data_IF_680206239952
#
_entry.id   IF_680206239952
#
_cell.length_a   1.000
_cell.length_b   1.000
_cell.length_c   1.000
_cell.angle_alpha   90.00
_cell.angle_beta   90.00
_cell.angle_gamma   90.00
#
_symmetry.space_group_name_H-M   'P 1'
#
loop_
_entity.id
_entity.type
_entity.pdbx_description
1 polymer ?
#
# COMPACT_ATOMS: atom_id res chain seq x y z
N UNK A 1 48.91 -27.20 19.52
CA UNK A 1 47.97 -27.54 18.25
C UNK A 1 46.24 -27.27 19.29
N UNK A 2 45.73 -26.34 19.89
CA UNK A 2 45.21 -25.58 18.56
C UNK A 2 43.46 -26.29 18.79
N UNK A 3 42.44 -26.17 19.76
CA UNK A 3 41.31 -26.29 19.87
C UNK A 3 40.66 -25.04 19.46
N UNK A 4 39.76 -25.43 18.30
CA UNK A 4 38.95 -24.56 17.81
C UNK A 4 37.58 -24.33 18.22
N UNK A 5 37.18 -23.57 18.67
CA UNK A 5 35.73 -22.84 19.37
C UNK A 5 35.36 -22.77 18.36
N UNK A 6 33.75 -23.58 17.61
CA UNK A 6 32.59 -22.77 17.01
C UNK A 6 31.82 -22.57 17.65
N UNK A 7 32.09 -21.12 17.54
CA UNK A 7 30.97 -19.81 17.50
C UNK A 7 29.51 -20.30 16.80
N UNK A 8 28.74 -20.49 17.11
CA UNK A 8 27.24 -20.75 17.05
C UNK A 8 26.95 -19.49 16.94
N UNK A 9 26.53 -19.07 15.71
CA UNK A 9 25.78 -17.65 15.03
C UNK A 9 24.27 -18.13 14.34
N UNK A 10 23.77 -17.50 16.07
CA UNK A 10 22.18 -17.50 15.92
C UNK A 10 21.96 -16.13 15.03
N UNK A 11 21.38 -17.03 13.66
CA UNK A 11 21.00 -15.94 12.96
C UNK A 11 19.46 -15.67 13.35
N UNK A 12 19.47 -14.37 14.18
CA UNK A 12 18.04 -14.12 14.49
C UNK A 12 17.14 -13.84 13.36
N UNK A 13 16.64 -14.48 12.41
CA UNK A 13 15.63 -14.10 11.43
C UNK A 13 14.23 -13.16 12.06
N UNK A 14 14.59 -11.93 12.04
CA UNK A 14 13.21 -11.22 12.09
C UNK A 14 12.10 -11.69 11.16
N UNK A 15 10.96 -11.96 11.48
CA UNK A 15 9.91 -12.15 10.92
C UNK A 15 8.94 -11.08 11.38
N UNK A 16 9.06 -10.11 10.08
CA UNK A 16 8.30 -9.06 10.31
C UNK A 16 7.11 -9.96 9.64
N UNK A 17 6.23 -9.90 10.53
CA UNK A 17 5.16 -10.45 10.04
C UNK A 17 4.46 -9.51 9.11
N UNK A 18 4.08 -9.60 7.89
CA UNK A 18 3.45 -8.65 7.18
C UNK A 18 1.81 -8.37 7.75
N UNK A 19 1.66 -7.46 8.43
CA UNK A 19 0.65 -6.94 8.75
C UNK A 19 -0.63 -7.24 7.67
N UNK A 20 -1.17 -7.84 7.91
CA UNK A 20 -2.89 -8.58 7.23
C UNK A 20 -3.22 -6.58 7.02
N UNK A 21 -3.92 -6.77 5.72
CA UNK A 21 -4.12 -5.14 5.14
C UNK A 21 -5.79 -5.08 5.80
N UNK A 22 -5.79 -3.49 6.29
CA UNK A 22 -6.77 -2.97 7.08
C UNK A 22 -7.99 -1.83 6.16
N UNK A 23 -8.73 -1.93 5.48
CA UNK A 23 -9.33 -1.49 4.26
C UNK A 23 -10.37 0.09 5.33
N UNK A 24 -9.62 1.06 5.17
CA UNK A 24 -10.71 2.11 5.73
C UNK A 24 -11.42 2.94 4.28
N UNK A 25 -12.63 2.78 4.45
CA UNK A 25 -13.46 3.86 3.05
C UNK A 25 -13.18 5.61 3.49
N UNK A 26 -12.64 6.53 3.03
CA UNK A 26 -12.57 7.38 2.85
C UNK A 26 -13.35 8.57 2.42
N UNK A 27 -14.12 7.77 1.90
CA UNK A 27 -15.10 8.66 0.40
C UNK A 27 -16.15 7.46 0.08
N UNK A 28 -16.80 8.25 -0.70
CA UNK A 28 -18.17 7.10 -1.18
C UNK A 28 -17.22 5.78 -2.46
N UNK A 29 -16.31 6.04 -3.17
CA UNK A 29 -15.80 4.67 -3.80
C UNK A 29 -13.90 5.36 -3.43
N UNK A 30 -13.50 6.04 -2.09
CA UNK A 30 -12.18 5.88 -1.73
C UNK A 30 -11.81 5.32 -1.07
N UNK A 31 -10.98 4.06 -1.32
CA UNK A 31 -10.50 3.12 -0.13
C UNK A 31 -9.18 3.06 0.31
N UNK A 32 -8.69 3.60 1.40
CA UNK A 32 -7.20 3.34 2.06
C UNK A 32 -7.36 1.93 2.02
N UNK A 33 -5.93 1.21 1.74
CA UNK A 33 -5.23 0.30 2.08
C UNK A 33 -4.60 -0.06 2.61
N UNK A 34 -3.96 -0.27 3.78
CA UNK A 34 -3.09 0.45 4.81
C UNK A 34 -1.93 -0.68 4.65
N UNK A 35 -1.81 -2.15 3.88
CA UNK A 35 -1.35 -3.10 3.91
C UNK A 35 -1.54 -4.06 2.29
N UNK A 36 -0.37 -4.66 1.82
CA UNK A 36 -0.58 -5.17 0.56
C UNK A 36 -1.58 -6.85 0.49
N UNK A 37 -2.48 -6.26 -0.05
CA UNK A 37 -3.73 -6.85 -0.71
C UNK A 37 -3.52 -7.11 -2.21
N UNK A 38 -4.47 -8.30 -2.60
CA UNK A 38 -4.92 -8.82 -4.07
C UNK A 38 -6.28 -8.38 -3.83
N UNK A 39 -6.49 -7.20 -5.37
CA UNK A 39 -7.63 -6.84 -6.07
C UNK A 39 -7.82 -7.77 -7.25
N UNK A 40 -8.89 -8.19 -6.80
CA UNK A 40 -9.68 -9.45 -8.08
C UNK A 40 -10.39 -7.80 -8.98
N UNK A 41 -9.75 -8.11 -10.06
CA UNK A 41 -11.00 -7.13 -11.22
C UNK A 41 -11.50 -7.73 -12.14
N UNK A 42 -12.60 -7.60 -12.04
CA UNK A 42 -13.41 -8.19 -13.02
C UNK A 42 -13.89 -6.77 -14.28
N UNK A 43 -15.29 -6.56 -14.54
CA UNK A 43 -15.48 -5.64 -15.36
C UNK A 43 -17.47 -5.69 -15.70
N UNK A 44 -18.08 -4.13 -15.62
CA UNK A 44 -18.89 -4.23 -16.18
C UNK A 44 -19.27 -4.00 -17.49
N UNK A 45 -19.62 -5.03 -18.32
CA UNK A 45 -19.68 -4.73 -19.77
C UNK A 45 -18.35 -3.75 -20.37
N UNK A 46 -18.62 -2.62 -20.63
CA UNK A 46 -16.93 -1.44 -21.28
C UNK A 46 -17.69 -0.39 -20.10
N UNK A 47 -18.14 -0.05 -19.10
CA UNK A 47 -18.61 1.02 -18.40
C UNK A 47 -17.28 1.05 -17.69
N UNK A 48 -17.08 0.33 -16.40
CA UNK A 48 -16.41 -0.53 -15.41
C UNK A 48 -15.32 -1.15 -15.31
N UNK A 49 -14.26 -1.16 -15.08
CA UNK A 49 -13.81 -2.03 -13.78
C UNK A 49 -14.30 -2.74 -12.06
N UNK A 50 -14.56 -4.07 -12.19
CA UNK A 50 -15.65 -4.07 -11.17
C UNK A 50 -14.38 -4.80 -9.79
N UNK A 51 -13.80 -4.08 -8.81
CA UNK A 51 -12.88 -4.16 -7.78
C UNK A 51 -13.30 -5.23 -6.62
N UNK A 52 -12.88 -6.42 -6.47
CA UNK A 52 -13.07 -6.87 -4.96
C UNK A 52 -12.21 -7.51 -4.82
N UNK A 53 -11.85 -7.58 -3.20
CA UNK A 53 -11.20 -7.92 -2.39
C UNK A 53 -11.49 -7.84 -0.81
N UNK A 54 -9.98 -8.77 -0.30
CA UNK A 54 -10.82 -9.41 0.61
C UNK A 54 -9.52 -8.58 1.85
N UNK A 55 -9.43 -8.39 3.11
CA UNK A 55 -8.68 -8.43 4.09
C UNK A 55 -8.99 -7.80 5.33
N UNK A 56 -8.72 -7.69 6.68
CA UNK A 56 -8.96 -7.82 8.14
C UNK A 56 -10.01 -6.86 8.41
N UNK A 57 -10.41 -6.25 7.25
CA UNK A 57 -11.50 -5.00 7.67
C UNK A 57 -13.03 -5.75 6.98
N UNK A 58 -12.80 -6.66 6.31
CA UNK A 58 -13.94 -7.73 5.48
C UNK A 58 -13.71 -8.01 4.22
N UNK A 59 -14.63 -7.67 3.30
CA UNK A 59 -14.80 -8.33 1.93
C UNK A 59 -15.66 -6.75 1.37
N UNK A 60 -14.84 -6.20 0.22
CA UNK A 60 -15.57 -5.29 -0.65
C UNK A 60 -15.60 -6.38 -2.01
N UNK A 61 -16.70 -5.69 -2.57
CA UNK A 61 -17.30 -6.73 -3.57
C UNK A 61 -17.42 -6.14 -4.59
N UNK A 62 -17.50 -6.22 -6.13
CA UNK A 62 -17.52 -5.29 -7.26
C UNK A 62 -17.77 -3.68 -7.34
N UNK A 63 -16.98 -3.22 -6.42
CA UNK A 63 -16.61 -2.07 -6.43
C UNK A 63 -15.85 -1.36 -7.84
N UNK A 64 -16.79 -0.65 -7.94
CA UNK A 64 -16.71 0.39 -9.65
C UNK A 64 -15.98 1.34 -9.80
N UNK A 65 -14.81 1.06 -10.45
CA UNK A 65 -13.43 2.16 -10.59
C UNK A 65 -13.03 3.04 -9.59
N UNK A 66 -13.14 2.45 -8.09
CA UNK A 66 -12.56 2.99 -6.88
C UNK A 66 -11.05 4.02 -7.29
N UNK A 67 -11.20 4.55 -6.32
CA UNK A 67 -10.13 5.65 -5.91
C UNK A 67 -8.90 4.68 -4.71
N UNK A 68 -8.40 3.96 -4.79
CA UNK A 68 -7.51 3.54 -4.46
C UNK A 68 -6.27 3.76 -3.37
N UNK A 69 -6.50 4.09 -2.14
CA UNK A 69 -5.09 4.54 -1.81
C UNK A 69 -3.85 3.65 -1.25
N UNK A 70 -3.13 3.87 -1.58
CA UNK A 70 -1.92 2.61 -1.53
C UNK A 70 -0.84 3.46 -0.83
N UNK A 71 -0.37 2.78 0.05
CA UNK A 71 1.00 3.02 1.28
C UNK A 71 1.99 2.61 0.62
N UNK A 72 3.07 3.32 0.18
CA UNK A 72 4.15 3.10 -0.20
C UNK A 72 5.42 1.98 0.99
N UNK A 73 5.86 1.15 0.14
CA UNK A 73 6.90 -0.03 1.08
C UNK A 73 5.44 -1.26 0.74
N UNK A 74 4.86 -1.17 0.64
CA UNK A 74 3.62 -2.70 0.46
C UNK A 74 3.39 -2.85 -0.52
N UNK A 75 2.96 -4.13 -0.75
CA UNK A 75 2.83 -5.02 -2.04
C UNK A 75 1.12 -4.95 -2.47
N UNK A 76 1.01 -4.69 -3.20
CA UNK A 76 0.10 -4.51 -4.00
C UNK A 76 0.05 -5.83 -5.28
N UNK A 77 -1.27 -6.83 -5.38
CA UNK A 77 -1.54 -7.46 -6.56
C UNK A 77 -2.41 -7.17 -7.41
N UNK A 78 -2.74 -6.69 -9.01
CA UNK A 78 -3.94 -6.66 -9.26
C UNK A 78 -4.34 -7.87 -10.11
N UNK A 79 -5.26 -8.34 -10.22
CA UNK A 79 -5.74 -9.85 -10.99
C UNK A 79 -6.93 -9.64 -11.77
N UNK A 80 -6.63 -9.36 -13.31
CA UNK A 80 -7.70 -9.72 -14.26
C UNK A 80 -8.23 -10.72 -13.70
N UNK A 81 -9.48 -11.35 -13.77
CA UNK A 81 -10.64 -12.50 -13.22
C UNK A 81 -11.62 -12.64 -14.42
N UNK A 82 -11.79 -11.38 -15.08
CA UNK A 82 -12.97 -11.75 -16.74
C UNK A 82 -11.83 -11.38 -17.87
N UNK A 83 -12.23 -11.44 -18.92
CA UNK A 83 -11.67 -11.46 -20.59
C UNK A 83 -12.30 -9.96 -21.09
N UNK A 84 -11.86 -9.75 -22.32
CA UNK A 84 -11.77 -8.62 -23.09
C UNK A 84 -10.82 -7.47 -23.01
N UNK A 85 -10.90 -7.10 -21.34
CA UNK A 85 -10.38 -5.95 -20.85
C UNK A 85 -8.93 -5.54 -20.50
N UNK A 86 -8.06 -5.27 -20.88
CA UNK A 86 -6.91 -4.94 -20.61
C UNK A 86 -6.67 -3.74 -19.71
N UNK A 87 -6.34 -4.17 -18.45
CA UNK A 87 -6.02 -3.45 -17.30
C UNK A 87 -4.56 -2.83 -17.21
N UNK A 88 -4.35 -1.73 -17.34
CA UNK A 88 -3.01 -0.96 -17.11
C UNK A 88 -2.75 0.10 -16.16
N UNK A 89 -1.34 0.07 -15.39
CA UNK A 89 -1.27 1.29 -14.38
C UNK A 89 -0.73 2.52 -15.38
N UNK A 90 -1.23 3.67 -15.15
CA UNK A 90 -0.79 4.90 -15.76
C UNK A 90 0.02 5.66 -14.48
N UNK A 91 1.04 6.66 -15.22
CA UNK A 91 1.15 7.89 -14.13
C UNK A 91 0.50 9.01 -14.45
N UNK A 92 0.58 10.00 -14.13
CA UNK A 92 -0.43 11.08 -13.78
C UNK A 92 -0.40 12.07 -15.23
N UNK A 93 0.45 11.39 -16.04
CA UNK A 93 0.23 12.28 -17.59
C UNK A 93 -0.65 11.89 -18.76
N UNK A 94 -1.25 10.60 -17.84
CA UNK A 94 -2.92 10.19 -18.23
C UNK A 94 -3.63 11.34 -18.85
N UNK A 95 -4.28 12.21 -19.64
CA UNK A 95 -5.23 12.75 -19.92
C UNK A 95 -6.55 12.18 -18.95
N UNK A 96 -7.00 12.59 -18.23
CA UNK A 96 -8.06 12.19 -16.87
C UNK A 96 -9.28 13.57 -16.64
N UNK A 97 -10.51 13.19 -16.82
CA UNK A 97 -11.29 13.87 -15.93
C UNK A 97 -12.06 13.02 -15.08
N UNK A 98 -13.20 13.97 -14.42
CA UNK A 98 -14.00 13.31 -13.25
C UNK A 98 -13.16 13.58 -12.04
N UNK A 99 -13.71 12.58 -10.83
CA UNK A 99 -13.15 12.07 -9.75
C UNK A 99 -14.26 11.28 -8.99
N UNK A 100 -13.78 10.66 -7.94
CA UNK A 100 -13.62 9.50 -7.01
C UNK A 100 -15.30 8.97 -7.38
N UNK A 101 -14.84 8.04 -8.27
CA UNK A 101 -15.64 6.40 -9.05
C UNK A 101 -16.14 7.34 -10.78
N UNK A 102 -15.89 8.05 -10.95
CA UNK A 102 -16.30 8.53 -11.85
C UNK A 102 -15.43 9.16 -12.90
N UNK A 103 -14.56 8.51 -13.01
CA UNK A 103 -13.05 8.78 -13.69
C UNK A 103 -13.07 8.46 -14.91
N UNK A 104 -12.94 9.03 -16.42
CA UNK A 104 -13.01 9.23 -17.80
C UNK A 104 -11.53 9.91 -18.24
N UNK A 105 -10.99 8.92 -19.05
CA UNK A 105 -9.77 9.50 -19.87
C UNK A 105 -10.18 10.49 -21.00
N UNK A 106 -9.87 11.40 -21.06
CA UNK A 106 -9.75 12.20 -22.32
C UNK A 106 -9.32 12.04 -23.74
N UNK A 107 -8.87 10.75 -23.59
CA UNK A 107 -7.75 10.72 -24.71
C UNK A 107 -8.50 8.87 -25.90
N UNK A 108 -8.21 8.99 -26.74
CA UNK A 108 -8.60 7.68 -27.43
C UNK A 108 -7.37 7.32 -28.34
N UNK A 109 -5.84 7.88 -27.87
CA UNK A 109 -4.63 7.88 -28.67
C UNK A 109 -4.27 6.62 -27.89
N UNK A 110 -3.49 5.75 -28.31
CA UNK A 110 -2.94 4.47 -28.01
C UNK A 110 -1.79 4.77 -27.30
N UNK A 111 -1.06 5.74 -27.98
CA UNK A 111 0.26 5.84 -28.03
C UNK A 111 0.63 7.12 -26.76
N UNK A 112 -0.59 7.59 -26.43
CA UNK A 112 -0.75 8.53 -25.33
C UNK A 112 -1.11 7.62 -24.57
N UNK A 113 -1.72 6.64 -24.26
CA UNK A 113 -1.92 5.42 -22.94
C UNK A 113 -0.60 4.73 -22.85
N UNK A 114 -0.18 3.89 -23.75
CA UNK A 114 1.63 3.49 -23.98
C UNK A 114 2.15 4.62 -22.97
N UNK A 115 2.46 5.39 -23.38
CA UNK A 115 3.10 6.96 -22.58
C UNK A 115 3.43 6.65 -21.54
N UNK A 116 1.93 7.24 -21.26
CA UNK A 116 1.47 7.00 -19.50
C UNK A 116 1.84 6.12 -18.85
N UNK A 117 1.69 4.38 -19.42
CA UNK A 117 1.51 3.19 -18.88
C UNK A 117 3.05 3.23 -17.56
N UNK A 118 3.18 3.25 -16.82
CA UNK A 118 4.43 2.68 -15.90
C UNK A 118 4.96 1.78 -16.45
N UNK A 119 6.37 1.96 -16.16
CA UNK A 119 7.41 1.03 -17.30
C UNK A 119 8.05 0.16 -15.86
N UNK A 120 8.32 -1.03 -16.40
CA UNK A 120 8.23 -1.78 -18.12
C UNK A 120 6.67 -2.10 -18.10
N UNK A 121 6.58 -1.39 -19.50
CA UNK A 121 4.82 -1.86 -20.13
C UNK A 121 4.38 -2.90 -19.46
N UNK A 122 4.97 -4.10 -19.67
CA UNK A 122 4.57 -5.59 -19.71
C UNK A 122 4.69 -5.76 -18.30
N UNK A 123 5.28 -5.17 -16.99
CA UNK A 123 5.05 -5.54 -15.80
C UNK A 123 3.56 -4.52 -14.89
N UNK A 124 3.31 -3.51 -15.64
CA UNK A 124 2.16 -2.14 -15.74
C UNK A 124 1.01 -2.98 -16.69
N UNK A 125 0.70 -3.70 -16.95
CA UNK A 125 -0.16 -4.31 -17.56
C UNK A 125 -0.88 -5.44 -17.15
N UNK A 126 -1.93 -5.80 -17.16
CA UNK A 126 -3.00 -6.88 -16.76
C UNK A 126 -3.69 -7.68 -17.63
N UNK A 127 -3.55 -8.40 -18.38
CA UNK A 127 -4.02 -8.96 -19.77
C UNK A 127 -5.18 -10.08 -19.02
N UNK A 128 -6.37 -9.84 -20.27
CA UNK A 128 -7.36 -10.51 -19.57
C UNK A 128 -7.60 -11.78 -19.57
N UNK A 129 -8.43 -12.63 -18.48
CA UNK A 129 -8.63 -13.94 -18.65
C UNK A 129 -8.88 -14.58 -19.66
N UNK A 130 -8.71 -15.87 -19.70
CA UNK A 130 -7.49 -16.54 -18.84
C UNK A 130 -6.10 -16.75 -19.62
N UNK A 131 -5.50 -15.53 -18.53
CA UNK A 131 -4.09 -15.35 -18.64
C UNK A 131 -3.74 -15.68 -16.87
N UNK A 132 -2.47 -15.93 -16.31
CA UNK A 132 -1.91 -15.49 -15.02
C UNK A 132 -1.56 -14.23 -14.86
N UNK A 133 -1.25 -13.35 -15.67
CA UNK A 133 -1.11 -12.34 -15.72
C UNK A 133 -1.44 -11.33 -14.68
N UNK A 134 -0.70 -10.49 -13.86
CA UNK A 134 -0.99 -9.74 -12.98
C UNK A 134 0.01 -8.75 -12.45
N UNK A 135 -0.36 -7.49 -12.08
CA UNK A 135 0.32 -6.25 -12.12
C UNK A 135 0.65 -6.84 -10.20
N UNK A 136 2.07 -6.73 -10.19
CA UNK A 136 2.02 -6.76 -8.76
C UNK A 136 3.37 -5.70 -8.56
N UNK A 137 2.95 -4.93 -7.59
CA UNK A 137 3.43 -3.34 -7.53
C UNK A 137 3.38 -3.39 -5.91
N UNK A 138 5.34 -2.88 -5.53
CA UNK A 138 5.61 -2.49 -4.94
C UNK A 138 5.68 -0.79 -4.33
N UNK A 139 4.99 0.01 -4.14
CA UNK A 139 5.57 1.32 -4.60
C UNK A 139 6.39 1.59 -3.57
N UNK A 140 7.32 2.56 -3.73
CA UNK A 140 8.63 3.23 -2.69
C UNK A 140 7.81 4.83 -2.41
N UNK A 141 8.77 5.05 -1.59
CA UNK A 141 8.53 6.68 -0.74
C UNK A 141 8.96 7.39 -2.27
N UNK A 142 9.55 7.44 -3.03
CA UNK A 142 9.57 7.62 -4.11
C UNK A 142 8.91 8.14 -5.39
N UNK A 143 7.88 7.46 -4.89
CA UNK A 143 6.52 6.69 -6.22
C UNK A 143 4.94 7.37 -5.45
N UNK A 144 5.70 8.40 -4.45
CA UNK A 144 4.20 9.17 -3.64
C UNK A 144 3.78 9.91 -4.73
N UNK A 145 2.47 9.81 -4.69
CA UNK A 145 1.67 10.63 -5.89
C UNK A 145 0.31 10.16 -6.32
N UNK A 146 -0.20 10.57 -7.55
CA UNK A 146 -1.69 10.23 -8.26
C UNK A 146 -0.98 9.59 -9.07
N UNK A 147 -1.76 8.46 -9.38
CA UNK A 147 -1.70 7.71 -10.34
C UNK A 147 -2.89 7.04 -11.23
N UNK A 148 -3.43 6.34 -12.11
CA UNK A 148 -4.40 6.49 -12.80
C UNK A 148 -4.54 4.69 -13.41
N UNK A 149 -5.46 4.14 -13.22
CA UNK A 149 -5.36 2.78 -13.91
C UNK A 149 -6.64 3.03 -15.06
N UNK A 150 -6.31 2.13 -16.40
CA UNK A 150 -7.50 2.63 -17.70
C UNK A 150 -7.56 0.42 -18.21
N UNK A 151 -8.95 1.27 -19.06
CA UNK A 151 -8.85 -0.26 -19.98
C UNK A 151 -7.87 0.38 -21.30
N UNK A 152 -6.81 -0.65 -21.71
CA UNK A 152 -6.35 -0.33 -22.91
C UNK A 152 -6.80 -0.33 -24.30
N UNK A 153 -8.05 -1.02 -24.33
CA UNK A 153 -9.05 -0.61 -25.67
C UNK A 153 -9.60 0.75 -25.53
N UNK A 154 -8.82 1.53 -26.74
CA UNK A 154 -9.27 3.04 -27.03
C UNK A 154 -10.60 3.69 -26.56
N UNK A 155 -11.57 2.41 -27.01
CA UNK A 155 -12.94 3.25 -26.90
C UNK A 155 -13.57 3.34 -25.16
N UNK A 156 -12.89 2.25 -24.48
CA UNK A 156 -13.66 2.16 -22.89
C UNK A 156 -13.20 3.19 -22.14
N UNK A 157 -13.42 4.38 -22.44
CA UNK A 157 -13.10 5.55 -21.48
C UNK A 157 -13.67 5.85 -20.10
N UNK A 158 -14.54 5.51 -19.98
CA UNK A 158 -14.74 5.13 -18.34
C UNK A 158 -14.23 3.92 -17.27
N UNK A 159 -13.91 3.37 -18.04
CA UNK A 159 -12.93 2.14 -17.50
C UNK A 159 -11.55 2.73 -16.80
N UNK A 160 -12.08 3.31 -15.90
CA UNK A 160 -10.72 4.39 -15.66
C UNK A 160 -10.91 5.07 -13.78
N UNK A 161 -10.29 4.61 -13.35
CA UNK A 161 -9.83 5.03 -11.65
C UNK A 161 -8.46 5.66 -11.53
N UNK A 162 -8.32 6.06 -10.45
CA UNK A 162 -7.41 6.80 -9.63
C UNK A 162 -6.44 5.51 -8.52
N UNK A 163 -5.16 5.47 -8.97
CA UNK A 163 -4.68 4.91 -7.29
C UNK A 163 -4.06 6.32 -6.78
N UNK A 164 -3.90 6.29 -5.30
CA UNK A 164 -3.05 7.60 -4.40
C UNK A 164 -2.18 6.99 -3.92
N UNK A 165 -0.95 7.17 -4.10
CA UNK A 165 0.27 6.60 -3.22
C UNK A 165 0.59 7.51 -2.30
N UNK A 166 0.38 7.16 -0.61
CA UNK A 166 0.91 7.92 -0.01
C UNK A 166 2.48 7.26 0.90
N UNK A 167 2.69 8.12 1.63
CA UNK A 167 3.87 7.51 2.44
C UNK A 167 3.22 6.66 3.19
N UNK A 168 4.18 5.55 3.65
CA UNK A 168 3.90 4.56 4.70
C UNK A 168 3.81 5.80 6.09
N UNK A 169 3.05 5.89 6.56
CA UNK A 169 2.50 6.31 8.15
C UNK A 169 4.42 5.93 8.94
N UNK A 170 5.15 7.16 9.03
CA UNK A 170 6.36 6.85 9.59
C UNK A 170 5.50 6.31 10.72
N UNK A 171 5.79 4.88 11.70
CA UNK A 171 5.74 4.71 12.98
C UNK A 171 6.06 5.78 13.91
N UNK A 172 4.74 6.24 14.46
CA UNK A 172 4.91 7.63 15.49
C UNK A 172 5.58 6.93 16.76
N UNK A 173 6.75 6.81 16.82
CA UNK A 173 7.65 6.03 17.75
C UNK A 173 6.89 6.72 19.29
N UNK A 174 6.76 7.50 19.59
CA UNK A 174 6.20 8.02 20.86
C UNK A 174 4.53 7.41 21.40
N UNK A 175 3.98 6.79 20.07
CA UNK A 175 2.68 6.76 19.91
C UNK A 175 2.77 5.19 20.41
N UNK A 176 2.78 4.85 22.10
CA UNK A 176 3.39 3.90 22.23
C UNK A 176 1.63 2.67 22.80
N UNK A 177 1.19 2.79 22.96
CA UNK A 177 0.19 2.47 23.05
C UNK A 177 -1.26 2.50 21.80
N UNK A 178 -0.62 2.86 20.45
CA UNK A 178 -1.09 3.00 19.25
C UNK A 178 -2.86 2.89 19.13
N UNK A 179 -3.05 3.96 20.01
CA UNK A 179 -4.10 4.53 20.34
C UNK A 179 -4.49 6.04 18.93
N UNK A 180 -3.41 6.22 18.30
CA UNK A 180 -2.95 7.08 17.37
C UNK A 180 -3.19 8.34 17.66
N UNK A 181 -2.95 8.54 18.55
CA UNK A 181 -2.81 10.44 19.64
C UNK A 181 -1.28 9.91 20.11
N UNK A 182 -0.12 11.06 20.10
CA UNK A 182 0.94 11.03 21.07
C UNK A 182 0.03 11.64 22.27
N UNK A 183 0.21 11.48 23.28
CA UNK A 183 -0.44 11.93 24.33
C UNK A 183 0.35 11.18 25.52
N UNK A 184 0.15 12.41 26.74
CA UNK A 184 0.56 11.21 27.99
C UNK A 184 0.45 9.91 28.80
N UNK A 185 -0.47 9.47 27.72
CA UNK A 185 -1.26 7.77 27.82
C UNK A 185 0.22 7.42 27.57
N UNK A 186 1.16 7.35 26.29
CA UNK A 186 1.76 6.78 25.52
C UNK A 186 3.51 6.92 26.37
N UNK A 187 3.45 7.67 27.65
CA UNK A 187 4.55 7.64 28.83
C UNK A 187 3.81 6.51 29.26
N UNK A 188 3.21 6.06 29.88
CA UNK A 188 2.58 4.97 30.76
C UNK A 188 2.79 3.78 30.10
N UNK A 189 2.20 3.45 28.61
CA UNK A 189 2.54 2.90 28.35
C UNK A 189 3.80 2.32 27.73
N UNK A 190 4.62 3.43 27.40
CA UNK A 190 6.66 2.99 27.25
C UNK A 190 6.90 2.71 28.74
N UNK A 191 6.77 2.99 29.73
CA UNK A 191 7.07 2.45 30.98
C UNK A 191 7.17 1.04 31.27
N UNK A 192 5.36 0.36 30.68
CA UNK A 192 5.24 -0.82 30.85
C UNK A 192 6.36 -1.27 29.61
N UNK A 193 6.38 -1.34 28.70
CA UNK A 193 6.93 -2.00 27.48
C UNK A 193 8.74 -2.05 27.66
N UNK A 194 9.38 -0.85 28.61
CA UNK A 194 10.34 -0.54 29.24
C UNK A 194 10.30 -1.79 31.02
N UNK A 195 9.56 -2.25 31.05
CA UNK A 195 9.58 -3.09 32.48
C UNK A 195 9.59 -4.27 31.80
N UNK A 196 8.56 -4.55 30.64
CA UNK A 196 8.50 -5.67 29.97
C UNK A 196 9.80 -6.25 28.88
N UNK A 197 10.53 -4.93 28.71
CA UNK A 197 11.58 -5.21 27.51
C UNK A 197 10.83 -5.56 26.42
N UNK A 198 10.00 -4.48 26.45
CA UNK A 198 9.23 -5.26 24.67
C UNK A 198 9.51 -4.47 23.53
N UNK A 199 9.43 -4.95 22.01
CA UNK A 199 10.18 -4.25 21.69
C UNK A 199 10.03 -2.62 21.36
N UNK A 200 8.44 -1.72 21.77
CA UNK A 200 8.24 -0.82 21.20
C UNK A 200 9.01 0.17 22.17
N UNK A 201 9.58 -0.35 23.18
CA UNK A 201 10.63 0.46 24.03
C UNK A 201 11.56 0.87 23.51
N UNK A 202 12.03 0.14 22.17
CA UNK A 202 13.26 1.15 21.37
C UNK A 202 13.26 2.05 20.94
N UNK A 203 13.49 3.03 21.39
CA UNK A 203 12.42 4.80 20.82
C UNK A 203 14.33 4.79 19.86
N UNK A 204 15.30 4.70 20.19
CA UNK A 204 16.73 4.82 19.46
C UNK A 204 16.93 4.18 18.11
N UNK A 205 15.95 3.01 17.96
CA UNK A 205 16.00 2.01 17.02
C UNK A 205 17.31 1.00 17.17
N UNK A 206 18.49 1.00 18.31
CA UNK A 206 19.57 0.56 18.38
C UNK A 206 19.29 -1.25 18.58
N UNK A 207 18.01 -1.96 18.64
CA UNK A 207 17.89 -3.02 19.27
C UNK A 207 17.59 -3.77 21.05
N UNK A 208 18.22 -2.48 21.55
CA UNK A 208 17.75 -2.66 23.19
C UNK A 208 16.95 -2.07 24.02
N UNK A 209 16.62 -2.58 24.63
CA UNK A 209 15.59 -1.84 26.00
C UNK A 209 16.57 -0.95 27.01
N UNK A 210 17.21 0.49 26.44
CA UNK A 210 17.87 0.77 28.08
C UNK A 210 17.86 2.31 28.47
N UNK A 211 18.11 2.84 29.75
CA UNK A 211 17.78 4.08 29.90
C UNK A 211 18.47 5.04 28.58
N UNK A 212 18.90 5.28 27.87
CA UNK A 212 18.69 5.73 26.62
C UNK A 212 17.59 5.96 25.65
N UNK A 213 16.88 5.02 25.79
CA UNK A 213 14.97 4.87 25.14
C UNK A 213 14.61 5.74 25.25
N UNK A 214 14.23 6.44 26.87
CA UNK A 214 13.81 7.46 27.65
C UNK A 214 14.37 8.70 26.75
N UNK A 215 15.52 8.79 27.02
CA UNK A 215 15.94 10.34 26.17
C UNK A 215 15.19 10.41 24.69
N UNK A 216 14.74 9.32 24.24
CA UNK A 216 14.84 9.34 23.01
C UNK A 216 13.16 9.66 22.70
N UNK A 217 12.25 8.64 23.50
CA UNK A 217 11.32 8.80 23.98
C UNK A 217 10.79 10.12 23.99
N UNK A 218 11.09 10.84 24.68
CA UNK A 218 11.29 12.39 25.25
C UNK A 218 11.14 13.36 23.89
N UNK A 219 12.61 12.92 23.11
CA UNK A 219 12.64 13.66 21.76
C UNK A 219 11.60 13.65 20.51
N UNK A 220 11.23 12.23 20.79
CA UNK A 220 10.12 11.67 19.87
C UNK A 220 8.62 12.75 20.05
N UNK A 221 8.52 12.64 21.59
CA UNK A 221 6.93 12.57 21.85
C UNK A 221 6.65 14.51 21.47
N UNK A 222 8.07 14.77 22.06
CA UNK A 222 8.18 16.75 21.48
C UNK A 222 8.46 16.77 20.25
N UNK A 223 8.90 16.33 19.05
CA UNK A 223 8.33 15.92 17.31
C UNK A 223 7.35 16.01 16.84
N UNK A 224 6.41 15.19 18.19
CA UNK A 224 4.86 14.57 17.50
C UNK A 224 5.05 13.23 16.54
N UNK A 225 4.15 12.88 15.71
CA UNK A 225 4.09 12.25 14.61
C UNK A 225 4.37 13.63 13.47
#
# INVERSE_FOLDING_TARGET
MHTQSATLALIAATLAGTAAADTTQLGPSRYLVDAGVTFNIGNNGISDFLFTWTDASGTVTDEADPTLVLVAGQTYTFVRTTGFHIYVICNDTLPVSGGDGTYSRTTTDGAVVDAATLQPIADFTADPAPTTDSIVWTPGAGDVGTYYYTCRILGHLGMTGSIEVVEADTPCLPDVNHDGMVTPADFSAWVAAFNAQAPECDQNGDGACSPADFSAWVANFNAGC
#
